data_IF_756342423283
#
_entry.id   IF_756342423283
#
_cell.length_a   1.000
_cell.length_b   1.000
_cell.length_c   1.000
_cell.angle_alpha   90.00
_cell.angle_beta   90.00
_cell.angle_gamma   90.00
#
_symmetry.space_group_name_H-M   'P 1'
#
loop_
_entity.id
_entity.type
_entity.pdbx_description
1 polymer ?
#
# COMPACT_ATOMS: atom_id res chain seq x y z
N UNK A 1 17.49 -20.23 -2.53
CA UNK A 1 18.06 -18.77 -3.31
C UNK A 1 17.15 -18.00 -2.94
N UNK A 2 17.40 -16.89 -1.93
CA UNK A 2 17.11 -15.75 -1.54
C UNK A 2 17.31 -14.55 -2.48
N UNK A 3 15.89 -14.44 -3.75
CA UNK A 3 15.85 -13.52 -4.29
C UNK A 3 15.32 -12.22 -3.30
N UNK A 4 16.53 -11.41 -3.09
CA UNK A 4 16.14 -9.79 -2.03
C UNK A 4 15.56 -9.22 -2.97
N UNK A 5 14.30 -9.10 -2.44
CA UNK A 5 13.56 -8.58 -3.22
C UNK A 5 13.84 -6.87 -2.55
N UNK A 6 13.69 -6.15 -3.71
CA UNK A 6 14.39 -4.59 -3.70
C UNK A 6 13.36 -3.80 -2.67
N UNK A 7 14.19 -3.39 -1.65
CA UNK A 7 12.94 -2.48 -0.26
C UNK A 7 11.70 -3.72 -0.28
N UNK A 8 12.19 -4.62 0.05
CA UNK A 8 11.28 -5.66 0.59
C UNK A 8 10.55 -5.37 1.76
N UNK A 9 9.05 -5.67 2.06
CA UNK A 9 8.23 -5.47 3.33
C UNK A 9 7.13 -6.73 3.51
N UNK A 10 6.86 -6.82 4.49
CA UNK A 10 6.16 -8.15 5.30
C UNK A 10 4.74 -7.76 4.40
N UNK A 11 3.57 -7.03 3.70
CA UNK A 11 2.75 -6.67 3.53
C UNK A 11 2.44 -7.49 2.38
N UNK A 12 1.41 -8.23 2.32
CA UNK A 12 0.80 -9.34 1.23
C UNK A 12 1.39 -10.47 1.30
N UNK A 13 2.84 -10.75 2.70
CA UNK A 13 3.38 -12.41 2.19
C UNK A 13 3.41 -12.76 4.09
N UNK A 14 3.64 -11.60 4.57
CA UNK A 14 3.64 -12.37 6.78
C UNK A 14 2.31 -11.64 6.93
N UNK A 15 2.34 -10.02 6.55
CA UNK A 15 0.75 -9.72 6.94
C UNK A 15 0.08 -9.42 5.39
N UNK A 16 -1.32 -10.46 5.46
CA UNK A 16 -1.61 -10.83 4.62
C UNK A 16 -3.21 -10.12 5.08
N UNK A 17 -4.39 -9.70 4.30
CA UNK A 17 -5.41 -9.17 4.17
C UNK A 17 -6.40 -9.91 5.00
N UNK A 18 -5.93 -11.38 5.28
CA UNK A 18 -6.85 -11.45 6.44
C UNK A 18 -6.26 -11.37 8.03
N UNK A 19 -4.87 -11.20 7.63
CA UNK A 19 -4.35 -10.75 8.93
C UNK A 19 -4.56 -9.13 9.26
N UNK A 20 -5.06 -8.38 8.25
CA UNK A 20 -5.89 -7.38 8.61
C UNK A 20 -7.39 -7.35 9.12
N UNK A 21 -8.12 -7.97 8.58
CA UNK A 21 -9.57 -7.90 8.54
C UNK A 21 -9.54 -8.82 10.10
N UNK A 22 -8.54 -9.61 10.81
CA UNK A 22 -9.18 -9.90 11.69
C UNK A 22 -8.62 -8.45 13.04
N UNK A 23 -7.35 -7.90 12.71
CA UNK A 23 -6.75 -6.97 13.26
C UNK A 23 -7.56 -5.53 13.55
N UNK A 24 -8.62 -5.52 12.41
CA UNK A 24 -9.34 -4.35 11.95
C UNK A 24 -10.94 -4.45 12.56
N UNK A 25 -11.33 -6.01 12.18
CA UNK A 25 -12.54 -6.34 12.81
C UNK A 25 -13.16 -5.84 14.10
N UNK A 26 -12.21 -6.15 15.26
CA UNK A 26 -12.89 -5.50 16.46
C UNK A 26 -12.85 -4.34 16.71
N UNK A 27 -12.42 -3.30 15.81
CA UNK A 27 -12.43 -1.67 16.08
C UNK A 27 -13.09 -0.99 15.49
N UNK A 28 -13.80 -0.82 16.94
CA UNK A 28 -15.16 -0.45 16.30
C UNK A 28 -15.36 1.54 16.40
N UNK A 29 -14.10 2.46 17.04
CA UNK A 29 -14.20 3.37 16.97
C UNK A 29 -12.67 3.66 15.98
N UNK A 30 -12.94 5.21 15.24
CA UNK A 30 -11.98 5.59 14.76
C UNK A 30 -10.57 6.19 15.27
N UNK A 31 -10.71 6.29 16.33
CA UNK A 31 -9.37 6.17 17.11
C UNK A 31 -8.29 4.96 17.24
N UNK A 32 -9.13 4.14 17.30
CA UNK A 32 -8.08 2.86 17.54
C UNK A 32 -7.89 2.48 16.09
N UNK A 33 -8.64 2.44 14.62
CA UNK A 33 -8.52 2.64 13.73
C UNK A 33 -7.15 3.13 13.29
N UNK A 34 -6.98 4.32 13.47
CA UNK A 34 -5.64 5.21 13.39
C UNK A 34 -4.81 4.64 14.37
N UNK A 35 -5.01 4.23 15.59
CA UNK A 35 -3.73 3.62 16.44
C UNK A 35 -3.18 2.37 15.33
N UNK A 36 -4.05 1.61 15.09
CA UNK A 36 -3.68 0.72 14.23
C UNK A 36 -3.13 0.85 13.01
N UNK A 37 -4.06 1.50 12.15
CA UNK A 37 -2.88 2.34 10.87
C UNK A 37 -1.50 2.60 11.24
N UNK A 38 -1.08 3.63 12.55
CA UNK A 38 0.39 3.90 12.97
C UNK A 38 0.96 2.82 13.20
N UNK A 39 0.55 1.98 13.80
CA UNK A 39 1.63 0.72 14.21
C UNK A 39 1.75 -0.20 12.44
N UNK A 40 0.81 -0.01 12.18
CA UNK A 40 0.76 -0.90 10.83
C UNK A 40 2.34 -0.21 9.81
N UNK A 41 1.88 1.12 9.89
CA UNK A 41 2.98 1.70 9.10
C UNK A 41 4.56 1.82 9.99
N UNK A 42 4.72 1.07 10.96
CA UNK A 42 5.82 1.45 11.58
C UNK A 42 6.55 -0.11 11.14
N UNK A 43 6.14 -1.05 10.70
CA UNK A 43 6.40 -2.07 10.12
C UNK A 43 6.94 -2.21 8.58
N UNK A 44 6.34 -0.75 7.76
CA UNK A 44 6.85 -0.46 6.69
C UNK A 44 8.25 -0.22 6.34
N UNK A 45 9.55 -0.65 5.92
CA UNK A 45 10.72 -0.39 6.41
C UNK A 45 11.13 1.06 5.80
N UNK A 46 12.00 2.43 6.06
CA UNK A 46 12.49 3.03 5.57
C UNK A 46 13.04 2.99 3.65
N UNK A 47 12.52 3.41 3.45
CA UNK A 47 12.80 3.12 1.58
C UNK A 47 14.42 4.33 1.49
N UNK A 48 15.20 3.18 1.52
CA UNK A 48 16.59 3.72 1.30
C UNK A 48 16.61 4.94 -0.04
N UNK A 49 17.45 6.42 -0.26
CA UNK A 49 17.22 7.32 -0.85
C UNK A 49 17.87 6.86 -2.14
N UNK A 50 18.64 6.05 -3.07
CA UNK A 50 18.78 5.62 -4.01
C UNK A 50 17.85 4.53 -4.65
N UNK A 51 17.07 4.21 -4.17
CA UNK A 51 15.49 3.13 -4.36
C UNK A 51 14.32 4.22 -4.16
N UNK A 52 14.65 5.29 -3.10
CA UNK A 52 12.96 6.56 -3.59
C UNK A 52 13.50 7.12 -5.05
N UNK A 53 14.84 7.18 -5.14
CA UNK A 53 14.92 7.84 -6.80
C UNK A 53 14.82 7.25 -7.81
N UNK A 54 14.07 5.89 -7.11
CA UNK A 54 13.74 4.79 -8.79
C UNK A 54 11.95 4.73 -8.28
N UNK A 55 11.52 5.25 -7.75
CA UNK A 55 9.66 5.88 -7.49
C UNK A 55 9.39 6.82 -8.32
N UNK A 56 7.58 6.91 -8.62
CA UNK A 56 7.17 7.35 -8.27
C UNK A 56 6.61 8.60 -7.29
N UNK A 57 7.02 9.73 -6.90
CA UNK A 57 6.13 10.75 -5.97
C UNK A 57 5.15 10.88 -6.47
N UNK A 58 3.99 9.97 -5.57
CA UNK A 58 2.18 10.50 -6.19
C UNK A 58 1.77 11.92 -5.19
N UNK A 59 1.77 12.33 -6.44
CA UNK A 59 1.25 13.98 -6.02
C UNK A 59 -0.11 13.78 -5.77
N UNK A 60 -0.92 14.75 -5.23
CA UNK A 60 -2.56 15.04 -3.97
C UNK A 60 -2.63 14.45 -2.84
N UNK A 61 -1.22 13.77 -2.50
CA UNK A 61 -1.44 13.60 -1.14
C UNK A 61 -0.96 14.72 0.31
N UNK A 62 -1.67 15.27 1.30
CA UNK A 62 -0.82 16.10 2.39
C UNK A 62 0.41 15.67 2.84
N UNK A 63 1.00 14.61 2.97
CA UNK A 63 2.52 14.34 3.15
C UNK A 63 2.88 13.57 1.62
N UNK A 64 4.41 13.90 1.56
CA UNK A 64 5.12 13.07 0.08
C UNK A 64 4.76 11.88 0.41
N UNK A 65 4.60 10.94 -0.79
CA UNK A 65 4.28 9.69 -0.75
C UNK A 65 5.59 9.06 -1.94
N UNK A 66 5.89 8.29 -1.93
CA UNK A 66 6.77 7.60 -3.36
C UNK A 66 5.85 5.97 -3.25
N UNK A 67 6.05 5.65 -4.67
CA UNK A 67 5.48 4.10 -4.96
C UNK A 67 6.52 3.89 -5.86
N UNK A 68 6.64 2.75 -5.78
CA UNK A 68 7.59 2.33 -7.04
C UNK A 68 7.09 0.47 -7.33
N UNK A 69 7.82 -0.08 -8.64
CA UNK A 69 7.65 -1.45 -8.59
C UNK A 69 8.34 -1.88 -9.65
N UNK A 70 8.68 -3.43 -9.39
CA UNK A 70 9.22 -4.40 -9.90
C UNK A 70 8.47 -5.34 -10.32
N UNK A 71 9.02 -5.84 -11.46
CA UNK A 71 7.88 -6.96 -12.16
C UNK A 71 9.03 -8.35 -12.27
N UNK A 72 8.74 -9.45 -11.83
CA UNK A 72 8.97 -10.52 -11.35
C UNK A 72 9.16 -11.28 -12.92
N UNK A 73 10.31 -12.27 -12.81
CA UNK A 73 10.03 -13.38 -13.64
C UNK A 73 8.86 -13.65 -14.21
N UNK A 74 7.99 -14.52 -13.08
CA UNK A 74 6.95 -14.90 -13.06
C UNK A 74 5.66 -14.15 -13.30
N UNK A 75 5.81 -12.65 -13.32
CA UNK A 75 4.58 -12.07 -14.23
C UNK A 75 3.59 -11.28 -13.03
N UNK A 76 4.44 -11.48 -11.94
CA UNK A 76 3.64 -10.88 -10.24
C UNK A 76 4.11 -9.62 -10.65
N UNK A 77 3.81 -8.51 -9.65
CA UNK A 77 4.29 -7.38 -9.48
C UNK A 77 4.62 -7.41 -7.96
N UNK A 78 5.95 -6.82 -7.69
CA UNK A 78 6.16 -6.50 -6.24
C UNK A 78 6.35 -4.88 -6.05
N UNK A 79 5.66 -4.56 -5.56
CA UNK A 79 5.21 -2.60 -4.99
C UNK A 79 6.44 -2.68 -3.80
N UNK A 80 6.31 -1.56 -3.69
CA UNK A 80 7.63 -1.12 -2.32
C UNK A 80 7.12 0.89 -2.48
N UNK A 81 7.47 1.19 -1.45
CA UNK A 81 7.32 2.97 -0.95
C UNK A 81 7.32 3.00 0.23
N UNK A 82 7.24 4.34 0.37
CA UNK A 82 7.31 5.43 1.73
C UNK A 82 6.17 6.39 1.43
N UNK A 83 6.04 7.02 3.10
CA UNK A 83 5.33 8.14 2.93
C UNK A 83 6.23 9.04 4.45
N UNK A 84 6.29 10.60 4.40
CA UNK A 84 6.35 11.18 5.76
C UNK A 84 5.48 11.20 6.90
N UNK A 85 3.96 10.91 5.85
CA UNK A 85 3.25 10.84 7.05
C UNK A 85 2.92 9.61 7.34
N UNK A 86 2.79 9.29 9.00
CA UNK A 86 2.44 8.55 9.37
C UNK A 86 1.31 7.64 8.76
N UNK A 87 0.86 8.41 9.18
CA UNK A 87 -1.02 7.61 8.59
C UNK A 87 -1.41 7.22 7.39
N UNK A 88 -0.56 8.00 6.54
CA UNK A 88 -0.26 8.02 4.97
C UNK A 88 0.49 6.46 4.62
N UNK A 89 1.34 6.12 5.31
CA UNK A 89 2.45 5.01 5.82
C UNK A 89 1.72 4.16 6.39
N UNK A 90 0.63 3.93 7.29
CA UNK A 90 -0.19 3.09 7.13
C UNK A 90 -1.06 2.93 6.21
N UNK A 91 -1.97 3.74 5.34
CA UNK A 91 -2.62 3.47 4.26
C UNK A 91 -1.82 2.47 3.17
N UNK A 92 -0.48 3.06 3.43
CA UNK A 92 0.16 2.50 2.11
C UNK A 92 0.53 1.18 2.20
N UNK A 93 0.66 0.44 3.78
CA UNK A 93 0.85 -0.57 4.19
C UNK A 93 -0.67 -1.36 3.70
N UNK A 94 -1.14 -0.96 4.03
CA UNK A 94 -2.90 -1.37 3.96
C UNK A 94 -2.97 -1.93 1.94
N UNK A 95 -2.91 -0.69 1.49
CA UNK A 95 -2.74 -1.14 -0.15
C UNK A 95 -1.20 -1.70 -0.73
N UNK A 96 -0.72 -1.90 -0.24
CA UNK A 96 0.55 -3.24 -0.49
C UNK A 96 -0.14 -4.28 -0.12
N UNK A 97 -0.63 -4.41 0.92
CA UNK A 97 -1.32 -5.89 1.36
C UNK A 97 -2.04 -6.24 0.27
N UNK A 98 -3.12 -5.87 -0.17
CA UNK A 98 -3.53 -5.46 -1.44
C UNK A 98 -3.13 -6.40 -2.72
N UNK A 99 -2.20 -5.74 -3.27
CA UNK A 99 -1.65 -5.32 -4.87
C UNK A 99 -0.25 -6.14 -4.77
N UNK A 100 0.48 -6.86 -3.64
CA UNK A 100 1.71 -7.25 -3.77
C UNK A 100 1.49 -8.65 -4.22
N UNK A 101 2.05 -9.47 -5.57
CA UNK A 101 2.59 -10.31 -5.79
C UNK A 101 1.62 -10.65 -6.83
N UNK A 102 0.89 -9.66 -7.06
CA UNK A 102 -0.26 -10.01 -8.10
C UNK A 102 -0.09 -9.65 -8.97
N UNK A 103 -0.42 -10.70 -10.42
CA UNK A 103 -0.74 -10.48 -11.60
C UNK A 103 -0.74 -9.75 -11.95
N UNK A 104 -0.45 -9.14 -13.17
CA UNK A 104 -0.93 -8.05 -13.62
C UNK A 104 -2.00 -7.71 -14.19
N UNK A 105 -2.31 -9.02 -15.30
CA UNK A 105 -3.75 -8.99 -15.15
C UNK A 105 -4.51 -8.63 -14.03
N UNK A 106 -4.62 -9.35 -12.80
CA UNK A 106 -5.75 -9.31 -11.50
C UNK A 106 -5.60 -7.37 -10.90
N UNK A 107 -4.67 -7.55 -10.96
CA UNK A 107 -4.68 -5.50 -10.99
C UNK A 107 -5.32 -4.83 -11.86
N UNK A 108 -5.30 -4.81 -12.99
CA UNK A 108 -6.25 -4.63 -13.95
C UNK A 108 -7.86 -4.66 -13.74
N UNK A 109 -7.87 -5.53 -13.14
CA UNK A 109 -9.38 -6.34 -13.43
C UNK A 109 -10.04 -6.13 -11.69
N UNK A 110 -8.86 -6.31 -10.84
CA UNK A 110 -9.41 -5.81 -9.18
C UNK A 110 -8.95 -3.86 -8.88
N UNK A 111 -10.29 -3.65 -7.98
CA UNK A 111 -9.93 -2.77 -7.27
C UNK A 111 -8.95 -2.62 -6.37
N UNK A 112 -7.97 -1.54 -6.32
CA UNK A 112 -7.25 -1.66 -5.37
C UNK A 112 -7.59 -0.93 -3.81
N UNK A 113 -8.55 -0.33 -4.03
CA UNK A 113 -9.24 0.14 -2.51
C UNK A 113 -10.26 -1.33 -1.92
N UNK A 114 -10.68 -2.20 -2.29
CA UNK A 114 -11.45 -3.01 -2.14
C UNK A 114 -11.58 -3.06 -0.24
N UNK A 115 -10.15 -3.17 -0.25
CA UNK A 115 -9.99 -3.69 1.21
C UNK A 115 -9.55 -2.40 2.18
N UNK A 116 -9.92 -1.22 1.55
CA UNK A 116 -9.88 -0.24 2.87
C UNK A 116 -11.29 -0.11 3.23
N UNK A 117 -12.56 -0.57 2.26
CA UNK A 117 -13.59 -0.37 2.35
C UNK A 117 -14.46 -1.64 3.26
N UNK A 118 -13.61 -2.92 2.98
CA UNK A 118 -13.44 -4.01 3.97
C UNK A 118 -13.41 -4.00 5.23
N UNK A 119 -11.79 -3.09 5.76
CA UNK A 119 -11.26 -2.66 6.67
C UNK A 119 -12.10 -1.20 7.33
N UNK A 120 -13.31 -0.88 7.07
CA UNK A 120 -14.14 0.38 7.30
C UNK A 120 -13.28 1.47 7.37
N UNK A 121 -12.49 1.89 6.55
CA UNK A 121 -11.38 2.86 6.87
C UNK A 121 -12.05 4.23 5.82
N UNK A 122 -12.26 4.12 4.84
CA UNK A 122 -11.98 4.71 3.67
C UNK A 122 -13.38 6.26 3.94
N UNK A 123 -14.12 5.43 4.87
CA UNK A 123 -15.31 6.65 4.56
C UNK A 123 -15.16 7.12 6.31
N UNK A 124 -13.98 7.42 6.91
CA UNK A 124 -13.45 7.86 8.32
C UNK A 124 -12.44 8.94 8.14
N UNK A 125 -11.98 8.58 6.28
CA UNK A 125 -10.77 9.60 5.91
C UNK A 125 -11.19 10.52 5.47
N UNK A 126 -10.18 11.98 5.89
CA UNK A 126 -10.49 13.54 4.90
C UNK A 126 -10.53 13.24 3.47
N UNK A 127 -10.84 14.32 2.76
CA UNK A 127 -11.19 14.36 1.30
C UNK A 127 -9.84 14.27 0.71
N UNK A 128 -8.94 14.77 1.39
CA UNK A 128 -7.79 14.88 0.98
C UNK A 128 -7.06 13.74 0.95
N UNK A 129 -7.24 12.45 2.13
CA UNK A 129 -6.48 11.69 2.16
C UNK A 129 -6.79 10.37 0.84
N UNK A 130 -8.43 10.65 1.29
CA UNK A 130 -8.90 10.06 0.04
C UNK A 130 -8.83 9.99 -1.32
N UNK A 131 -7.92 11.58 -1.63
CA UNK A 131 -8.05 11.96 -2.96
C UNK A 131 -6.21 11.10 -2.85
N UNK A 132 -5.66 11.30 -2.27
CA UNK A 132 -4.05 10.52 -2.03
C UNK A 132 -4.06 8.97 -2.32
N UNK A 133 -5.30 8.60 -1.76
CA UNK A 133 -5.56 6.84 -1.94
C UNK A 133 -5.73 6.67 -3.59
N UNK A 134 -6.72 7.55 -3.85
CA UNK A 134 -7.10 7.01 -5.35
C UNK A 134 -5.89 7.44 -6.02
N UNK A 135 -5.00 8.51 -5.91
CA UNK A 135 -3.76 8.46 -6.50
C UNK A 135 -3.03 7.04 -6.53
N UNK A 136 -2.94 6.85 -5.59
CA UNK A 136 -2.04 5.46 -5.37
C UNK A 136 -2.49 4.87 -5.84
N UNK A 137 -4.05 4.30 -6.10
CA UNK A 137 -4.81 3.25 -6.77
C UNK A 137 -4.45 3.44 -8.40
N UNK A 138 -4.89 4.68 -8.72
CA UNK A 138 -4.26 5.16 -9.77
C UNK A 138 -2.87 4.54 -10.59
N UNK A 139 -1.85 4.51 -9.69
CA UNK A 139 -0.62 4.38 -9.90
C UNK A 139 -0.52 2.74 -10.14
N UNK A 140 -1.05 1.48 -9.24
CA UNK A 140 -1.16 0.68 -9.17
C UNK A 140 -1.43 -0.17 -10.32
N UNK A 141 -2.85 0.39 -10.78
CA UNK A 141 -3.19 0.17 -12.28
C UNK A 141 -2.27 0.73 -13.72
N UNK A 142 -1.78 1.79 -13.14
CA UNK A 142 -0.86 2.36 -14.01
C UNK A 142 0.15 1.02 -14.31
N UNK A 143 0.95 0.85 -13.60
CA UNK A 143 2.38 -0.28 -13.46
C UNK A 143 1.37 -1.03 -13.89
N UNK A 144 0.33 -2.00 -13.54
CA UNK A 144 -0.04 -3.26 -13.97
C UNK A 144 -0.49 -3.10 -15.89
N UNK A 145 -0.47 -1.71 -16.64
CA UNK A 145 -0.82 -1.51 -17.73
C UNK A 145 0.51 -1.68 -18.65
N UNK A 146 1.93 -1.52 -18.08
CA UNK A 146 2.90 -1.42 -18.46
C UNK A 146 3.38 -2.62 -18.84
N UNK A 147 3.92 -2.49 -19.88
CA UNK A 147 4.45 -3.48 -20.99
C UNK A 147 5.88 -4.36 -20.07
#
# INVERSE_FOLDING_TARGET
MTSTTLAGHPFGTTVTAQTLRQTFAPLTQWEDKYRALIQLGKQLPALPEDVRQQTTEIPGCENRVWLGYRRSPEGTLHFYGDSEGRIVRGLLAVLLTAVEGQPAATLRDADPLALFDELGLRSQLSASRNQGLAALAAAVRQAASQP
#
